data_IF_525493384597
#
_entry.id   IF_525493384597
#
_cell.length_a   1.000
_cell.length_b   1.000
_cell.length_c   1.000
_cell.angle_alpha   90.00
_cell.angle_beta   90.00
_cell.angle_gamma   90.00
#
_symmetry.space_group_name_H-M   'P 1'
#
loop_
_entity.id
_entity.type
_entity.pdbx_description
1 polymer ?
#
# COMPACT_ATOMS: atom_id res chain seq x y z
N UNK A 1 34.31 57.46 8.62
CA UNK A 1 33.35 56.59 9.43
C UNK A 1 32.54 56.59 9.16
N UNK A 2 31.99 57.20 7.99
CA UNK A 2 30.56 56.93 6.87
C UNK A 2 30.67 55.83 5.80
N UNK A 3 31.74 55.51 5.25
CA UNK A 3 32.52 54.15 4.34
C UNK A 3 32.18 52.85 5.10
N UNK A 4 32.45 52.67 6.37
CA UNK A 4 32.59 51.86 7.14
C UNK A 4 31.28 51.19 7.30
N UNK A 5 30.46 52.51 7.75
CA UNK A 5 28.98 52.23 7.90
C UNK A 5 28.31 51.32 7.00
N UNK A 6 28.40 52.19 5.43
CA UNK A 6 27.69 51.66 4.26
C UNK A 6 28.28 50.46 4.21
N UNK A 7 29.38 50.06 4.25
CA UNK A 7 30.70 49.08 3.63
C UNK A 7 29.59 47.64 4.31
N UNK A 8 29.57 47.92 5.92
CA UNK A 8 28.78 46.61 6.82
C UNK A 8 27.40 46.57 6.59
N UNK A 9 26.57 47.59 6.45
CA UNK A 9 25.07 47.29 6.17
C UNK A 9 25.03 46.84 4.45
N UNK A 10 25.84 46.96 3.72
CA UNK A 10 26.06 45.80 2.43
C UNK A 10 25.93 44.50 2.98
N UNK A 11 27.07 44.07 3.50
CA UNK A 11 28.04 43.25 4.02
C UNK A 11 26.78 42.21 4.95
N UNK A 12 25.69 43.16 5.67
CA UNK A 12 24.82 42.22 6.65
C UNK A 12 23.46 41.53 5.40
N UNK A 13 22.92 43.19 4.57
CA UNK A 13 22.19 42.75 3.60
C UNK A 13 22.73 41.55 2.70
N UNK A 14 23.51 41.07 2.63
CA UNK A 14 24.27 40.12 1.58
C UNK A 14 24.23 38.98 2.18
N UNK A 15 24.56 38.96 3.67
CA UNK A 15 24.35 37.84 4.78
C UNK A 15 22.76 37.32 4.68
N UNK A 16 22.09 38.28 4.88
CA UNK A 16 20.29 38.31 4.90
C UNK A 16 19.93 37.87 3.93
N UNK A 17 20.37 38.17 2.73
CA UNK A 17 19.84 37.79 1.44
C UNK A 17 19.74 36.24 1.08
N UNK A 18 21.84 36.10 1.29
CA UNK A 18 21.68 34.21 1.43
C UNK A 18 21.50 33.47 2.48
N UNK A 19 20.97 34.12 3.26
CA UNK A 19 20.03 32.86 4.57
C UNK A 19 18.37 32.52 3.93
N UNK A 20 17.78 33.94 3.53
CA UNK A 20 16.69 33.75 3.05
C UNK A 20 16.62 33.23 1.86
N UNK A 21 17.48 32.87 0.69
CA UNK A 21 17.14 32.52 -0.66
C UNK A 21 17.67 30.74 0.06
N UNK A 22 18.87 30.58 0.60
CA UNK A 22 19.31 29.41 0.99
C UNK A 22 17.38 28.50 2.17
N UNK A 23 17.34 29.29 3.10
CA UNK A 23 15.80 29.07 3.80
C UNK A 23 14.82 28.27 2.49
N UNK A 24 14.73 29.41 2.10
CA UNK A 24 13.81 28.95 0.70
C UNK A 24 13.79 27.89 -0.09
N UNK A 25 14.65 27.68 -0.91
CA UNK A 25 15.33 26.48 -1.27
C UNK A 25 15.01 25.69 -0.71
N UNK A 26 15.38 25.60 0.72
CA UNK A 26 15.24 24.24 1.66
C UNK A 26 13.79 23.96 1.49
N UNK A 27 12.94 25.08 2.15
CA UNK A 27 11.69 24.92 2.27
C UNK A 27 10.84 24.41 1.27
N UNK A 28 11.02 25.13 0.16
CA UNK A 28 10.67 24.94 -1.27
C UNK A 28 10.97 23.08 -2.10
N UNK A 29 12.04 22.56 -1.84
CA UNK A 29 12.29 21.27 -1.84
C UNK A 29 11.70 20.64 -0.89
N UNK A 30 11.74 20.47 0.56
CA UNK A 30 11.18 19.51 1.56
C UNK A 30 9.45 19.69 1.26
N UNK A 31 8.75 20.96 1.05
CA UNK A 31 7.43 20.84 0.60
C UNK A 31 6.96 19.95 -0.83
N UNK A 32 8.07 19.86 -1.58
CA UNK A 32 8.00 19.31 -2.94
C UNK A 32 7.96 17.62 -2.49
N UNK A 33 8.86 17.27 -1.56
CA UNK A 33 9.02 15.93 -1.51
C UNK A 33 7.65 15.57 -0.33
N UNK A 34 7.20 16.26 0.35
CA UNK A 34 6.26 16.12 0.86
C UNK A 34 5.01 16.05 0.33
N UNK A 35 4.64 16.47 -0.31
CA UNK A 35 3.62 16.79 -1.80
C UNK A 35 3.79 15.37 -2.39
N UNK A 36 4.73 14.68 -2.61
CA UNK A 36 5.12 13.84 -3.51
C UNK A 36 4.50 12.31 -3.14
N UNK A 37 4.97 12.31 -1.78
CA UNK A 37 4.87 11.48 -0.38
C UNK A 37 3.41 11.10 -0.18
N UNK A 38 2.39 12.49 -0.13
CA UNK A 38 1.69 12.80 0.00
C UNK A 38 0.35 11.90 -0.94
N UNK A 39 1.00 11.90 -2.36
CA UNK A 39 0.07 11.66 -3.38
C UNK A 39 0.57 10.60 -3.42
N UNK A 40 1.38 9.88 -3.29
CA UNK A 40 2.18 8.35 -3.66
C UNK A 40 1.36 7.52 -2.12
N UNK A 41 1.31 7.94 -0.91
CA UNK A 41 0.30 7.63 0.20
C UNK A 41 -0.91 7.69 -0.29
N UNK A 42 -1.82 8.52 -1.02
CA UNK A 42 -3.09 8.57 -1.31
C UNK A 42 -3.32 7.27 -2.20
N UNK A 43 -2.91 7.01 -3.23
CA UNK A 43 -2.82 6.20 -4.52
C UNK A 43 -2.79 4.88 -3.50
N UNK A 44 -1.57 4.62 -2.73
CA UNK A 44 -1.30 3.24 -2.46
C UNK A 44 -2.54 2.66 -1.74
N UNK A 45 -3.28 3.99 -0.62
CA UNK A 45 -4.30 3.89 0.34
C UNK A 45 -6.02 3.35 -0.66
N UNK A 46 -5.69 3.61 -2.06
CA UNK A 46 -6.80 3.72 -2.96
C UNK A 46 -6.65 2.06 -3.32
N UNK A 47 -5.32 1.72 -4.19
CA UNK A 47 -5.07 0.82 -4.25
C UNK A 47 -5.06 -0.62 -3.25
N UNK A 48 -4.91 -0.74 -1.98
CA UNK A 48 -5.15 -1.54 -1.20
C UNK A 48 -6.63 -1.35 -0.67
N UNK A 49 -7.55 -0.43 -0.71
CA UNK A 49 -8.82 -0.42 -0.77
C UNK A 49 -9.31 -1.52 -2.18
N UNK A 50 -8.94 -1.43 -2.94
CA UNK A 50 -9.05 -2.04 -4.24
C UNK A 50 -8.84 -3.62 -3.96
N UNK A 51 -7.77 -3.97 -3.44
CA UNK A 51 -7.14 -5.12 -3.76
C UNK A 51 -8.12 -5.63 -2.01
N UNK A 52 -8.18 -5.04 -1.24
CA UNK A 52 -8.72 -5.80 -0.37
C UNK A 52 -10.52 -5.84 -0.46
N UNK A 53 -11.59 -5.04 -1.38
CA UNK A 53 -12.36 -5.81 -1.63
C UNK A 53 -12.35 -6.58 -3.09
N UNK A 54 -11.70 -6.33 -3.63
CA UNK A 54 -11.27 -7.37 -4.46
C UNK A 54 -10.93 -8.98 -3.78
N UNK A 55 -10.18 -9.21 -2.78
CA UNK A 55 -10.04 -9.99 -2.11
C UNK A 55 -11.44 -10.66 -0.88
N UNK A 56 -12.16 -9.68 -0.90
CA UNK A 56 -13.33 -9.61 0.26
C UNK A 56 -14.51 -10.52 -0.82
N UNK A 57 -14.51 -10.00 -2.03
CA UNK A 57 -15.47 -10.93 -3.17
C UNK A 57 -14.81 -12.04 -3.61
N UNK A 58 -13.43 -12.04 -4.19
CA UNK A 58 -12.80 -13.42 -4.08
C UNK A 58 -13.47 -14.67 -3.27
N UNK A 59 -13.22 -14.28 -1.94
CA UNK A 59 -13.34 -14.93 -0.32
C UNK A 59 -14.91 -14.86 -0.20
N UNK A 60 -15.88 -14.44 -0.65
CA UNK A 60 -17.20 -14.61 -0.99
C UNK A 60 -17.24 -15.62 -2.28
N UNK A 61 -16.77 -15.26 -3.19
CA UNK A 61 -17.03 -16.62 -4.38
C UNK A 61 -16.35 -18.00 -3.78
N UNK A 62 -15.42 -17.68 -2.79
CA UNK A 62 -14.67 -19.17 -2.63
C UNK A 62 -14.80 -19.99 -1.28
N UNK A 63 -16.09 -18.97 -1.05
CA UNK A 63 -16.69 -19.17 0.38
C UNK A 63 -16.27 -20.09 1.55
N UNK A 64 -14.70 -18.89 1.25
CA UNK A 64 -12.88 -19.00 2.27
C UNK A 64 -12.37 -19.79 2.07
N UNK A 65 -12.79 -21.31 1.36
CA UNK A 65 -11.53 -21.85 0.86
C UNK A 65 -10.44 -21.57 0.25
N UNK A 66 -9.28 -21.89 0.80
CA UNK A 66 -8.00 -21.47 0.25
C UNK A 66 -7.19 -22.16 0.12
N UNK A 67 -6.43 -21.94 -1.08
CA UNK A 67 -5.51 -23.09 -1.24
C UNK A 67 -3.89 -22.92 -0.88
N UNK A 68 -3.69 -24.12 0.07
CA UNK A 68 -2.55 -23.94 -0.14
C UNK A 68 -1.24 -25.42 -0.23
N UNK A 69 0.21 -24.88 -0.44
CA UNK A 69 1.09 -25.76 -1.19
C UNK A 69 2.71 -25.77 -0.49
N UNK A 70 2.63 -26.83 0.30
CA UNK A 70 3.99 -27.17 0.85
C UNK A 70 4.79 -28.27 0.51
N UNK A 71 5.56 -28.49 1.09
CA UNK A 71 6.59 -30.09 1.06
C UNK A 71 6.01 -31.29 1.15
N UNK A 72 4.80 -31.30 1.44
CA UNK A 72 4.25 -32.56 2.23
C UNK A 72 2.79 -32.32 0.88
N UNK A 73 2.11 -31.52 -0.35
CA UNK A 73 1.46 -31.45 -1.32
C UNK A 73 0.54 -30.16 -1.31
N UNK A 74 -0.40 -30.13 -1.94
CA UNK A 74 -1.22 -29.45 -2.29
C UNK A 74 -2.96 -29.53 -1.48
N UNK A 75 -3.08 -28.70 -0.80
CA UNK A 75 -4.45 -29.02 -0.02
C UNK A 75 -5.39 -27.40 -0.27
N UNK A 76 -6.67 -28.09 -0.04
CA UNK A 76 -7.89 -27.25 0.09
C UNK A 76 -8.07 -26.94 1.33
N UNK A 77 -7.88 -25.62 2.15
CA UNK A 77 -7.85 -25.34 3.98
C UNK A 77 -9.38 -25.09 3.53
N UNK A 78 -10.35 -25.58 4.35
CA UNK A 78 -11.84 -25.00 4.43
C UNK A 78 -11.71 -24.11 5.56
N UNK A 79 -12.86 -23.17 5.45
CA UNK A 79 -13.01 -22.26 6.45
C UNK A 79 -13.32 -22.80 8.02
N UNK A 80 -13.45 -22.14 9.10
CA UNK A 80 -13.94 -23.05 10.23
C UNK A 80 -15.24 -23.00 10.47
N UNK A 81 -14.98 -24.53 11.07
CA UNK A 81 -16.58 -24.97 11.21
C UNK A 81 -17.55 -25.64 9.82
N UNK A 82 -16.53 -25.99 8.62
CA UNK A 82 -16.90 -26.75 7.65
C UNK A 82 -16.09 -28.09 7.40
N UNK A 83 -16.96 -28.98 7.05
CA UNK A 83 -16.29 -30.71 6.65
C UNK A 83 -15.98 -30.63 5.39
N UNK A 84 -15.11 -31.52 4.71
CA UNK A 84 -14.75 -32.00 3.27
C UNK A 84 -15.96 -33.07 2.99
N UNK A 85 -17.07 -33.09 2.30
CA UNK A 85 -17.36 -34.23 1.93
C UNK A 85 -16.48 -34.67 0.19
N UNK A 86 -15.69 -35.36 0.21
CA UNK A 86 -15.59 -36.41 -0.65
C UNK A 86 -15.95 -37.43 -1.34
N UNK A 87 -15.60 -37.53 -2.83
CA UNK A 87 -16.28 -38.59 -4.01
C UNK A 87 -17.20 -37.88 -4.32
N UNK A 88 -17.66 -36.96 -4.67
CA UNK A 88 -18.61 -36.17 -5.39
C UNK A 88 -17.90 -35.54 -6.79
N UNK A 89 -18.72 -35.91 -7.74
CA UNK A 89 -18.45 -35.72 -9.19
C UNK A 89 -19.45 -34.37 -9.33
N UNK A 90 -18.77 -32.74 -10.43
CA UNK A 90 -19.78 -32.13 -10.98
C UNK A 90 -19.83 -32.24 -12.06
N UNK A 91 -20.16 -31.38 -13.23
CA UNK A 91 -19.82 -31.34 -14.33
C UNK A 91 -20.55 -32.74 -15.10
N UNK A 92 -21.84 -33.22 -14.93
CA UNK A 92 -21.75 -34.40 -15.31
C UNK A 92 -20.60 -35.94 -15.17
N UNK A 93 -20.62 -36.11 -14.17
CA UNK A 93 -19.69 -36.61 -13.70
C UNK A 93 -17.78 -36.91 -13.89
N UNK A 94 -17.83 -35.63 -14.83
CA UNK A 94 -16.17 -35.15 -15.50
C UNK A 94 -15.67 -35.22 -14.67
N UNK A 95 -15.99 -33.91 -13.34
CA UNK A 95 -14.40 -33.14 -12.54
C UNK A 95 -14.89 -33.79 -11.13
N UNK A 96 -13.91 -34.73 -10.78
CA UNK A 96 -13.96 -34.70 -8.95
C UNK A 96 -14.25 -33.56 -8.30
N UNK A 97 -15.38 -33.29 -7.43
CA UNK A 97 -15.41 -32.58 -6.38
C UNK A 97 -15.28 -32.61 -4.90
N UNK A 98 -15.08 -31.83 -4.15
CA UNK A 98 -15.56 -31.84 -2.59
C UNK A 98 -16.60 -30.64 -2.01
N UNK A 99 -17.58 -31.58 -1.85
CA UNK A 99 -18.94 -30.74 -1.26
C UNK A 99 -18.34 -30.28 0.34
N UNK A 100 -18.52 -28.87 0.97
CA UNK A 100 -18.46 -28.39 1.72
C UNK A 100 -19.90 -28.44 2.90
N UNK A 101 -19.68 -28.89 3.76
CA UNK A 101 -21.20 -29.24 4.59
C UNK A 101 -20.70 -28.72 6.21
N UNK A 102 -21.05 -27.99 6.41
CA UNK A 102 -21.28 -27.43 8.28
C UNK A 102 -21.21 -28.50 9.28
N UNK A 103 -20.44 -28.23 10.34
CA UNK A 103 -20.21 -29.20 10.97
C UNK A 103 -21.15 -29.83 12.10
#
# INVERSE_FOLDING_TARGET
MQSNRLSVLRMVGRTWLTITMVSGLLFASLSGVLWYQGNRIAANLAEIRQQRDTLSKLHMQTWGVTYLENRNGRFLVLPEGMKAETGRTVDNKTRNAVKLVRE
#
